data_IF_284319191843
#
_entry.id   IF_284319191843
#
_cell.length_a   1.000
_cell.length_b   1.000
_cell.length_c   1.000
_cell.angle_alpha   90.00
_cell.angle_beta   90.00
_cell.angle_gamma   90.00
#
_symmetry.space_group_name_H-M   'P 1'
#
loop_
_entity.id
_entity.type
_entity.pdbx_description
1 polymer ?
#
# COMPACT_ATOMS: atom_id res chain seq x y z
N UNK A 1 -10.64 11.09 -22.61
CA UNK A 1 -11.93 11.17 -22.17
C UNK A 1 -10.99 9.61 -22.09
N UNK A 2 -11.31 9.02 -20.71
CA UNK A 2 -10.38 8.11 -19.62
C UNK A 2 -11.48 6.72 -20.16
N UNK A 3 -11.16 5.31 -20.78
CA UNK A 3 -11.35 4.48 -20.62
C UNK A 3 -11.50 3.60 -19.45
N UNK A 4 -12.57 2.77 -19.60
CA UNK A 4 -12.62 1.91 -18.30
C UNK A 4 -11.93 -0.11 -18.42
N UNK A 5 -11.59 -0.12 -17.52
CA UNK A 5 -10.26 -1.48 -17.82
C UNK A 5 -10.66 -2.43 -16.92
N UNK A 6 -11.02 -3.41 -17.37
CA UNK A 6 -10.67 -5.24 -16.63
C UNK A 6 -9.81 -4.85 -15.83
N UNK A 7 -9.73 -5.29 -14.12
CA UNK A 7 -8.84 -5.33 -13.11
C UNK A 7 -8.39 -6.56 -13.38
N UNK A 8 -8.61 -7.61 -13.80
CA UNK A 8 -8.48 -9.39 -14.08
C UNK A 8 -7.47 -9.27 -15.37
N UNK A 9 -8.37 -9.07 -16.63
CA UNK A 9 -8.09 -9.22 -17.84
C UNK A 9 -7.56 -8.36 -18.48
N UNK A 10 -7.43 -6.75 -18.32
CA UNK A 10 -6.82 -5.92 -18.60
C UNK A 10 -7.46 -5.42 -19.91
N UNK A 11 -8.53 -5.89 -20.07
CA UNK A 11 -9.29 -5.54 -21.55
C UNK A 11 -10.11 -4.38 -21.32
N UNK A 12 -9.95 -3.39 -22.33
CA UNK A 12 -11.08 -2.29 -22.52
C UNK A 12 -12.65 -2.39 -22.59
N UNK A 13 -13.33 -1.89 -21.77
CA UNK A 13 -14.99 -2.26 -21.36
C UNK A 13 -15.16 -0.88 -22.45
N UNK A 14 -16.78 -1.56 -22.94
CA UNK A 14 -17.55 -0.49 -23.94
C UNK A 14 -18.77 0.15 -23.08
N UNK A 15 -18.58 1.31 -23.25
CA UNK A 15 -20.12 1.68 -22.34
C UNK A 15 -21.45 1.11 -21.96
N UNK A 16 -21.64 -0.43 -23.09
CA UNK A 16 -22.64 -0.81 -23.44
C UNK A 16 -22.29 -2.55 -22.83
N UNK A 17 -21.09 -2.45 -22.35
CA UNK A 17 -21.29 -3.90 -21.46
C UNK A 17 -21.43 -4.12 -20.11
N UNK A 18 -22.32 -5.20 -19.75
CA UNK A 18 -22.31 -5.97 -18.49
C UNK A 18 -21.06 -6.03 -17.81
N UNK A 19 -20.34 -5.57 -16.55
CA UNK A 19 -19.06 -5.36 -16.11
C UNK A 19 -19.37 -5.15 -14.74
N UNK A 20 -18.88 -5.85 -13.98
CA UNK A 20 -18.55 -5.88 -12.29
C UNK A 20 -17.64 -4.65 -11.59
N UNK A 21 -17.94 -4.11 -10.72
CA UNK A 21 -17.22 -3.02 -10.57
C UNK A 21 -17.21 -3.51 -8.69
N UNK A 22 -15.90 -2.83 -8.82
CA UNK A 22 -15.27 -3.08 -6.95
C UNK A 22 -14.65 -1.53 -6.46
N UNK A 23 -15.03 -1.32 -5.24
CA UNK A 23 -14.77 -0.04 -4.92
C UNK A 23 -13.43 -0.17 -3.13
N UNK A 24 -12.49 0.61 -3.20
CA UNK A 24 -11.24 0.17 -2.32
C UNK A 24 -10.98 1.72 -2.13
N UNK A 25 -10.15 1.42 -0.35
CA UNK A 25 -9.79 2.90 0.52
C UNK A 25 -8.76 2.98 -0.36
N UNK A 26 -8.04 2.75 -1.77
CA UNK A 26 -7.36 3.64 -2.65
C UNK A 26 -7.71 3.66 -4.13
N UNK A 27 -8.87 3.56 -4.65
CA UNK A 27 -9.59 3.46 -5.68
C UNK A 27 -10.64 2.51 -6.30
N UNK A 28 -11.39 2.72 -7.17
CA UNK A 28 -11.91 2.19 -8.23
C UNK A 28 -11.81 1.33 -9.24
N UNK A 29 -12.65 -0.11 -9.47
CA UNK A 29 -12.00 -1.41 -10.62
C UNK A 29 -12.70 -1.95 -10.35
N UNK A 30 -12.52 -2.37 -12.08
CA UNK A 30 -13.92 -2.83 -12.65
C UNK A 30 -13.49 -4.37 -13.15
N UNK A 31 -14.31 -5.55 -13.52
CA UNK A 31 -14.10 -7.02 -13.97
C UNK A 31 -15.11 -7.19 -15.10
N UNK A 32 -14.92 -7.66 -16.02
CA UNK A 32 -15.46 -7.98 -17.17
C UNK A 32 -16.44 -9.78 -16.78
N UNK A 33 -17.37 -9.46 -17.28
CA UNK A 33 -18.28 -10.83 -17.13
C UNK A 33 -17.89 -12.29 -16.79
N UNK A 34 -16.59 -12.36 -17.76
CA UNK A 34 -16.04 -13.56 -18.07
C UNK A 34 -15.08 -14.06 -17.13
N UNK A 35 -14.43 -12.87 -16.19
CA UNK A 35 -13.39 -13.05 -15.32
C UNK A 35 -13.84 -13.25 -14.10
N UNK A 36 -15.05 -12.39 -13.99
CA UNK A 36 -15.91 -12.33 -12.69
C UNK A 36 -16.89 -13.59 -12.82
N UNK A 37 -17.24 -14.60 -14.37
CA UNK A 37 -17.50 -15.67 -13.91
C UNK A 37 -16.49 -16.74 -13.65
N UNK A 38 -15.73 -16.35 -13.78
CA UNK A 38 -14.36 -17.56 -13.63
C UNK A 38 -13.32 -17.18 -12.22
N UNK A 39 -13.56 -16.08 -11.37
CA UNK A 39 -12.82 -16.09 -9.89
C UNK A 39 -13.68 -14.57 -9.78
N UNK A 40 -14.60 -14.49 -8.87
CA UNK A 40 -15.48 -13.61 -8.44
C UNK A 40 -15.17 -12.49 -7.14
N UNK A 41 -13.70 -13.55 -6.80
CA UNK A 41 -13.10 -12.41 -5.58
C UNK A 41 -12.50 -11.09 -6.76
N UNK A 42 -12.49 -10.25 -5.75
CA UNK A 42 -11.61 -9.55 -6.26
C UNK A 42 -10.38 -9.36 -5.16
N UNK A 43 -9.18 -10.42 -6.48
CA UNK A 43 -8.30 -10.30 -5.93
C UNK A 43 -6.96 -9.21 -5.75
N UNK A 44 -7.06 -8.89 -4.78
CA UNK A 44 -7.26 -6.72 -4.64
C UNK A 44 -8.12 -6.66 -3.41
N UNK A 45 -7.38 -6.36 -2.25
CA UNK A 45 -6.55 -5.26 -1.86
C UNK A 45 -7.13 -4.37 -0.57
N UNK A 46 -5.84 -4.57 0.51
CA UNK A 46 -5.89 -4.21 1.65
C UNK A 46 -4.86 -3.58 1.54
N UNK A 47 -4.63 -2.15 2.17
CA UNK A 47 -2.97 -2.02 2.28
C UNK A 47 -3.01 -2.47 3.74
N UNK A 48 -2.22 -3.31 3.81
CA UNK A 48 -1.61 -3.76 4.94
C UNK A 48 -0.77 -3.05 6.17
N UNK A 49 -1.54 -3.21 7.02
CA UNK A 49 -0.94 -2.30 8.06
C UNK A 49 0.22 -2.59 9.06
N UNK A 50 1.90 -2.42 9.19
CA UNK A 50 2.87 -2.92 9.70
C UNK A 50 3.23 -2.30 11.00
N UNK A 51 3.56 -3.05 11.80
CA UNK A 51 3.74 -3.14 13.12
C UNK A 51 5.26 -3.41 13.72
N UNK A 52 5.72 -2.25 14.47
CA UNK A 52 7.04 -2.71 15.20
C UNK A 52 7.13 -2.43 16.50
N UNK A 53 7.90 -3.45 17.51
CA UNK A 53 7.98 -3.15 18.89
C UNK A 53 9.68 -2.18 19.44
N UNK A 54 9.43 -1.16 19.69
CA UNK A 54 10.67 0.06 19.61
C UNK A 54 10.45 -0.04 21.15
N UNK A 55 10.03 0.58 22.18
CA UNK A 55 9.91 0.91 23.53
C UNK A 55 9.33 0.35 24.53
N UNK A 56 9.27 -1.29 24.20
CA UNK A 56 7.94 -2.53 25.17
C UNK A 56 7.09 -2.37 24.73
N UNK A 57 6.41 -1.64 23.29
CA UNK A 57 5.14 -1.98 22.90
C UNK A 57 4.69 -1.89 21.93
N UNK A 58 3.97 -2.52 20.48
CA UNK A 58 3.88 -2.46 19.07
C UNK A 58 2.97 -1.39 18.74
N UNK A 59 3.56 -0.50 17.91
CA UNK A 59 3.06 0.84 17.22
C UNK A 59 3.42 0.48 15.55
N UNK A 60 2.19 1.36 14.96
CA UNK A 60 2.34 1.42 13.20
C UNK A 60 3.51 2.20 13.00
N UNK A 61 4.12 1.38 11.72
CA UNK A 61 5.39 2.15 11.30
C UNK A 61 4.75 3.06 10.50
N UNK A 62 3.70 3.67 9.96
CA UNK A 62 2.96 4.68 9.68
C UNK A 62 3.11 6.14 10.53
N UNK A 63 3.60 5.62 11.38
CA UNK A 63 3.15 6.84 12.58
C UNK A 63 4.62 6.94 13.51
N UNK A 64 5.82 6.62 12.89
CA UNK A 64 6.82 7.11 13.51
C UNK A 64 7.01 8.06 13.80
N UNK A 65 8.22 8.85 15.61
CA UNK A 65 8.02 9.93 15.97
C UNK A 65 8.97 10.68 15.26
N UNK A 66 8.41 11.73 14.83
CA UNK A 66 9.51 13.16 13.42
C UNK A 66 10.80 13.59 14.85
N UNK A 67 10.45 13.86 15.68
CA UNK A 67 11.14 14.39 17.32
C UNK A 67 12.08 13.04 17.13
N UNK A 68 11.83 12.02 17.44
CA UNK A 68 13.40 10.87 16.79
C UNK A 68 13.98 10.85 16.17
N UNK A 69 13.58 11.44 14.91
CA UNK A 69 14.94 11.70 13.92
C UNK A 69 15.42 12.68 13.77
N UNK A 70 14.99 13.65 14.50
CA UNK A 70 15.81 14.59 14.94
C UNK A 70 16.74 14.73 16.07
N UNK A 71 16.21 13.87 17.51
CA UNK A 71 17.52 13.79 18.29
C UNK A 71 18.29 12.94 17.80
N UNK A 72 18.07 12.03 16.71
CA UNK A 72 18.89 11.03 15.81
C UNK A 72 20.55 12.02 15.42
N UNK A 73 19.55 13.46 14.70
CA UNK A 73 20.57 14.38 13.99
C UNK A 73 21.81 14.78 15.29
N UNK A 74 21.29 15.11 16.07
CA UNK A 74 22.07 15.27 17.18
C UNK A 74 22.95 14.73 17.49
N UNK A 75 23.10 13.53 17.87
CA UNK A 75 24.38 12.87 18.13
C UNK A 75 25.71 12.72 17.46
N UNK A 76 26.56 12.55 18.22
CA UNK A 76 27.77 12.80 17.77
C UNK A 76 28.48 11.60 17.99
N UNK A 77 29.15 10.82 17.11
CA UNK A 77 29.96 9.42 17.28
C UNK A 77 31.10 10.06 18.34
N UNK A 78 32.13 9.19 19.13
CA UNK A 78 33.36 9.29 20.06
C UNK A 78 34.23 8.90 19.17
N UNK A 79 35.55 10.19 18.93
CA UNK A 79 36.88 9.08 18.02
C UNK A 79 37.49 9.05 19.25
N UNK A 80 37.79 7.48 19.15
CA UNK A 80 39.09 6.75 19.98
C UNK A 80 40.29 7.66 19.59
N UNK A 81 41.05 8.17 20.56
CA UNK A 81 42.16 8.79 20.15
C UNK A 81 43.49 7.74 19.48
N UNK A 82 43.57 8.00 18.46
CA UNK A 82 44.65 7.66 17.69
C UNK A 82 46.13 7.34 18.96
N UNK A 83 46.04 6.22 19.45
CA UNK A 83 46.97 5.81 20.16
C UNK A 83 48.49 5.68 19.49
N UNK A 84 49.42 6.78 19.67
CA UNK A 84 50.67 6.86 19.16
C UNK A 84 51.55 5.96 18.97
#
# INVERSE_FOLDING_TARGET
MKKQICHDCKKELENNDEVAKYETNSGEFFKCRKCHEADSVLRNFQETEVYSRIVGYIRPVSQWNAGKAEEYKDRKEYKPATCC
#
